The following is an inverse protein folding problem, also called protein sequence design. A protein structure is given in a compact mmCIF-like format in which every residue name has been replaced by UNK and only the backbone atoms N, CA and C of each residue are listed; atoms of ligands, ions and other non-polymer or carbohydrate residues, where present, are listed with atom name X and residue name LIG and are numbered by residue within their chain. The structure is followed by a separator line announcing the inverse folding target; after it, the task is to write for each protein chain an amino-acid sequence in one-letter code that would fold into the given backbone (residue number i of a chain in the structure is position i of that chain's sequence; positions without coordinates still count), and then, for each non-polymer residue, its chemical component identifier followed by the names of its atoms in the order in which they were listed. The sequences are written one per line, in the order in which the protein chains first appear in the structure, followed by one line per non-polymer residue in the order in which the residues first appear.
data_IF_549525800038
#
_entry.id   IF_549525800038
#
_cell.length_a   1.000
_cell.length_b   1.000
_cell.length_c   1.000
_cell.angle_alpha   90.00
_cell.angle_beta   90.00
_cell.angle_gamma   90.00
#
_symmetry.space_group_name_H-M   'P 1'
#
loop_
_entity.id
_entity.type
_entity.pdbx_description
1 polymer ?
#
# COMPACT_ATOMS: atom_id res chain seq x y z
N UNK A 1 -9.35 12.99 6.41
CA UNK A 1 -10.28 11.44 6.47
C UNK A 1 -11.60 11.97 7.01
N UNK A 2 -12.72 11.69 6.03
CA UNK A 2 -14.25 11.51 7.03
C UNK A 2 -14.12 11.36 8.70
N UNK A 3 -14.99 12.16 9.24
CA UNK A 3 -15.14 12.03 10.97
C UNK A 3 -16.65 13.24 10.41
N UNK A 4 -16.80 13.11 12.32
CA UNK A 4 -17.51 13.99 12.87
C UNK A 4 -17.58 14.44 13.96
N UNK A 5 -17.87 15.23 15.02
CA UNK A 5 -17.93 15.65 16.06
C UNK A 5 -19.31 15.77 17.23
N UNK A 6 -18.87 15.08 17.78
CA UNK A 6 -20.39 15.55 18.93
C UNK A 6 -19.76 15.92 20.75
N UNK A 7 -20.40 16.49 21.32
CA UNK A 7 -19.98 17.34 22.58
C UNK A 7 -20.15 15.68 23.63
N UNK A 8 -21.30 14.56 23.57
CA UNK A 8 -21.23 13.67 24.05
C UNK A 8 -21.67 12.26 23.00
N UNK A 9 -20.56 11.17 22.99
CA UNK A 9 -20.88 10.17 22.16
C UNK A 9 -22.09 8.74 22.90
N UNK A 10 -23.35 9.15 21.86
CA UNK A 10 -23.96 7.96 22.42
C UNK A 10 -24.23 6.69 21.58
N UNK A 11 -23.71 5.71 21.28
CA UNK A 11 -23.66 4.43 20.72
C UNK A 11 -24.73 3.82 21.51
N UNK A 12 -25.33 2.80 20.25
CA UNK A 12 -26.71 1.97 20.63
C UNK A 12 -25.95 0.69 20.82
N UNK A 13 -26.65 -0.39 21.46
CA UNK A 13 -26.16 -1.46 22.35
C UNK A 13 -25.22 -2.15 21.31
N UNK A 14 -24.53 -2.82 21.53
CA UNK A 14 -23.70 -3.40 20.68
C UNK A 14 -23.86 -4.89 20.77
N UNK A 15 -24.07 -5.92 19.97
CA UNK A 15 -23.45 -5.67 18.32
C UNK A 15 -25.57 -5.12 18.35
N UNK A 16 -24.93 -4.11 16.94
CA UNK A 16 -26.05 -3.72 16.21
C UNK A 16 -25.98 -3.88 14.63
N UNK A 17 -27.24 -3.82 13.83
CA UNK A 17 -27.36 -4.05 12.47
C UNK A 17 -27.99 -2.71 12.06
N UNK A 18 -27.72 -1.98 10.97
CA UNK A 18 -28.79 -1.44 10.11
C UNK A 18 -28.87 -1.76 8.45
N UNK A 19 -29.62 -1.80 7.78
CA UNK A 19 -29.70 -2.05 6.70
C UNK A 19 -29.71 -0.85 5.52
N UNK A 20 -29.15 -0.45 4.63
CA UNK A 20 -29.24 0.54 3.37
C UNK A 20 -29.36 -0.06 1.92
N UNK A 21 -29.29 0.87 1.23
CA UNK A 21 -29.16 1.01 -0.03
C UNK A 21 -27.80 -0.15 -0.11
N UNK A 22 -26.91 -0.14 0.20
CA UNK A 22 -25.39 -0.27 -0.22
C UNK A 22 -25.14 -1.74 0.41
N UNK A 23 -25.93 -2.03 1.42
CA UNK A 23 -25.59 -3.09 2.20
C UNK A 23 -25.79 -3.10 3.67
N UNK A 24 -25.92 -4.16 4.29
CA UNK A 24 -25.45 -4.07 6.24
C UNK A 24 -24.61 -4.01 6.59
N UNK A 25 -24.78 -3.10 7.50
CA UNK A 25 -23.99 -2.27 8.54
C UNK A 25 -24.22 -3.25 9.89
N UNK A 26 -22.78 -3.54 10.33
CA UNK A 26 -23.28 -4.49 11.39
C UNK A 26 -21.70 -3.76 12.63
N UNK A 27 -22.28 -3.04 13.80
CA UNK A 27 -21.29 -2.68 14.42
C UNK A 27 -21.34 -3.11 15.71
N UNK A 28 -19.76 -4.33 15.73
CA UNK A 28 -19.78 -5.26 16.32
C UNK A 28 -19.42 -5.27 17.80
N UNK A 29 -18.11 -4.35 18.22
CA UNK A 29 -17.70 -4.61 19.90
C UNK A 29 -16.74 -2.95 19.66
N UNK A 30 -16.29 -2.84 20.50
CA UNK A 30 -15.79 -1.10 21.08
C UNK A 30 -14.51 -1.89 22.16
N UNK A 31 -13.45 -1.55 21.58
CA UNK A 31 -12.17 -2.16 22.18
C UNK A 31 -11.76 -0.71 22.65
N UNK A 32 -11.38 -0.56 24.14
CA UNK A 32 -10.81 0.47 24.73
C UNK A 32 -8.99 0.23 25.18
N UNK A 33 -8.44 1.43 24.68
CA UNK A 33 -7.09 1.26 24.93
C UNK A 33 -6.23 1.09 26.16
N UNK A 34 -5.79 0.15 26.77
CA UNK A 34 -5.09 -0.18 28.13
C UNK A 34 -4.04 1.26 28.97
N UNK A 35 -3.66 1.39 27.67
CA UNK A 35 -2.77 2.80 27.78
C UNK A 35 -3.06 4.44 27.51
N UNK A 36 -4.61 4.79 26.43
CA UNK A 36 -5.17 5.94 26.58
C UNK A 36 -6.86 5.49 26.80
N UNK A 37 -7.33 5.41 28.01
CA UNK A 37 -8.89 5.26 28.26
C UNK A 37 -9.54 5.97 27.73
N UNK A 38 -9.02 7.25 26.18
CA UNK A 38 -9.74 8.22 25.88
C UNK A 38 -9.64 7.91 24.34
N UNK A 39 -8.86 6.98 24.27
CA UNK A 39 -8.99 6.06 22.90
C UNK A 39 -9.97 4.79 22.84
N UNK A 40 -10.92 4.88 21.48
CA UNK A 40 -11.40 3.37 21.52
C UNK A 40 -11.32 3.09 19.80
N UNK A 41 -11.72 2.08 19.29
CA UNK A 41 -11.76 1.55 18.21
C UNK A 41 -13.14 0.66 18.42
N UNK A 42 -13.99 0.70 17.33
CA UNK A 42 -15.31 0.63 17.10
C UNK A 42 -14.99 -0.17 15.65
N UNK A 43 -15.18 -1.79 16.19
CA UNK A 43 -15.52 -2.76 15.11
C UNK A 43 -16.38 -2.29 14.07
N UNK A 44 -16.45 -2.76 12.47
CA UNK A 44 -17.56 -2.38 11.55
C UNK A 44 -17.30 -3.51 10.72
N UNK A 45 -18.32 -4.39 10.17
CA UNK A 45 -18.31 -5.69 9.67
C UNK A 45 -19.92 -4.82 8.29
N UNK A 46 -19.35 -4.22 7.06
CA UNK A 46 -20.10 -4.84 6.13
C UNK A 46 -20.20 -5.69 4.92
N UNK A 47 -21.89 -6.06 4.82
CA UNK A 47 -22.05 -6.74 3.68
C UNK A 47 -22.37 -6.53 3.11
N UNK A 48 -21.94 -6.65 1.53
CA UNK A 48 -22.25 -5.57 0.42
C UNK A 48 -23.76 -6.31 0.15
N UNK A 49 -24.54 -5.83 -0.31
CA UNK A 49 -26.12 -6.38 -1.47
C UNK A 49 -25.82 -6.75 -2.51
N UNK A 50 -24.60 -6.47 -3.10
CA UNK A 50 -24.41 -7.44 -4.37
C UNK A 50 -23.33 -8.87 -3.49
N UNK A 51 -23.87 -9.58 -4.00
CA UNK A 51 -22.93 -11.15 -3.25
C UNK A 51 -21.90 -11.47 -4.34
N UNK A 52 -21.74 -10.68 -5.26
CA UNK A 52 -19.94 -10.55 -5.72
C UNK A 52 -18.75 -9.91 -5.52
N UNK A 53 -19.39 -8.93 -4.24
CA UNK A 53 -18.70 -7.98 -3.79
C UNK A 53 -18.34 -8.85 -2.15
N UNK A 54 -17.11 -8.92 -1.88
CA UNK A 54 -16.63 -9.06 -0.56
C UNK A 54 -17.17 -8.40 0.71
N UNK A 55 -17.44 -9.48 1.55
CA UNK A 55 -17.21 -8.72 2.85
C UNK A 55 -16.18 -7.98 3.19
N UNK A 56 -16.25 -6.48 3.72
CA UNK A 56 -15.27 -5.80 4.56
C UNK A 56 -15.55 -5.56 5.87
N UNK A 57 -14.42 -5.80 6.77
CA UNK A 57 -14.49 -5.39 7.93
C UNK A 57 -12.97 -4.02 8.07
N UNK A 58 -13.60 -3.35 9.03
CA UNK A 58 -12.66 -2.01 9.52
C UNK A 58 -12.87 -1.50 10.70
N UNK A 59 -12.12 -0.58 11.22
CA UNK A 59 -12.50 0.13 12.29
C UNK A 59 -12.73 1.88 12.21
N UNK A 60 -13.59 2.33 13.06
CA UNK A 60 -13.91 3.85 13.74
C UNK A 60 -12.88 3.95 14.92
N UNK A 61 -12.56 4.95 14.82
CA UNK A 61 -11.64 5.84 15.64
C UNK A 61 -12.30 6.80 16.50
N UNK A 62 -13.11 6.36 17.53
CA UNK A 62 -13.21 7.53 18.71
C UNK A 62 -12.17 7.61 19.78
N UNK A 63 -11.89 9.29 19.63
CA UNK A 63 -11.08 9.84 20.97
C UNK A 63 -11.83 10.96 21.28
N UNK A 64 -11.98 10.76 22.57
CA UNK A 64 -13.02 11.40 23.86
C UNK A 64 -12.06 13.00 24.31
N UNK A 65 -12.01 13.95 24.46
CA UNK A 65 -11.42 14.65 25.15
C UNK A 65 -12.51 15.44 26.10
N UNK A 66 -11.93 16.54 26.53
CA UNK A 66 -13.04 17.12 27.88
C UNK A 66 -14.18 17.87 27.23
N UNK A 67 -14.21 18.31 26.21
CA UNK A 67 -15.13 19.21 25.69
C UNK A 67 -15.79 18.26 24.37
N UNK A 68 -15.35 17.28 24.01
CA UNK A 68 -15.89 16.70 22.67
C UNK A 68 -15.33 15.43 22.35
N UNK A 69 -16.08 14.61 21.71
CA UNK A 69 -15.58 13.02 20.77
C UNK A 69 -15.54 13.53 19.89
N UNK A 70 -14.17 13.09 18.99
CA UNK A 70 -14.63 12.59 17.77
C UNK A 70 -14.37 11.59 17.13
N UNK A 71 -15.26 11.08 16.14
CA UNK A 71 -15.65 9.46 15.27
C UNK A 71 -14.98 10.07 14.07
N UNK A 72 -13.93 9.10 13.77
CA UNK A 72 -13.39 8.71 12.02
C UNK A 72 -12.94 7.92 11.56
N UNK A 73 -12.90 7.48 10.61
CA UNK A 73 -12.28 6.39 10.35
C UNK A 73 -11.15 5.96 10.80
N UNK A 74 -11.03 5.14 11.18
CA UNK A 74 -9.12 4.59 11.47
C UNK A 74 -8.33 4.31 10.15
N UNK A 75 -6.92 4.45 10.39
CA UNK A 75 -6.15 4.82 8.66
C UNK A 75 -5.68 3.47 8.34
N UNK A 76 -5.49 2.23 9.22
CA UNK A 76 -4.69 1.30 8.87
C UNK A 76 -6.12 0.35 8.62
N UNK A 77 -6.92 0.08 8.99
CA UNK A 77 -8.08 -0.99 8.76
C UNK A 77 -8.61 0.00 7.51
N UNK A 78 -8.43 1.28 7.03
CA UNK A 78 -9.47 1.95 5.63
C UNK A 78 -9.43 0.96 4.52
N UNK A 79 -10.92 0.68 4.57
CA UNK A 79 -11.32 0.06 2.85
C UNK A 79 -11.74 1.23 1.64
N UNK A 80 -11.74 -0.02 0.27
CA UNK A 80 -12.26 1.14 -0.45
C UNK A 80 -13.33 0.16 -0.83
N UNK A 81 -14.39 1.16 -1.30
CA UNK A 81 -14.69 2.48 -1.44
C UNK A 81 -14.83 3.20 -0.46
N UNK A 82 -14.07 4.40 0.01
CA UNK A 82 -13.99 5.17 1.08
C UNK A 82 -15.87 5.72 1.10
N UNK A 83 -16.75 5.54 0.28
CA UNK A 83 -18.06 5.94 0.46
C UNK A 83 -18.79 5.01 1.51
N UNK A 84 -18.20 3.46 1.73
CA UNK A 84 -18.73 2.69 3.08
C UNK A 84 -18.43 3.55 4.16
N UNK A 85 -16.96 3.26 4.54
CA UNK A 85 -16.78 4.01 5.84
C UNK A 85 -17.24 5.55 6.20
N UNK A 86 -17.61 6.70 4.80
CA UNK A 86 -18.68 7.47 5.10
C UNK A 86 -19.85 7.17 5.87
N UNK A 87 -20.53 6.09 5.03
CA UNK A 87 -21.72 5.51 5.21
C UNK A 87 -21.87 5.16 6.94
N UNK A 88 -21.15 4.40 7.89
CA UNK A 88 -20.70 4.19 8.61
C UNK A 88 -20.43 5.09 9.64
N UNK A 89 -20.22 6.31 9.38
CA UNK A 89 -20.03 7.55 10.19
C UNK A 89 -21.60 8.48 9.90
N UNK A 90 -22.14 8.25 9.17
CA UNK A 90 -23.34 8.95 9.05
C UNK A 90 -24.33 7.94 9.97
N UNK A 91 -24.39 6.54 9.90
CA UNK A 91 -25.25 6.00 10.74
C UNK A 91 -24.89 6.24 12.16
N UNK A 92 -23.84 6.46 12.80
CA UNK A 92 -23.33 6.55 14.03
C UNK A 92 -23.57 8.17 14.35
N UNK A 93 -23.58 9.25 13.29
CA UNK A 93 -23.61 10.64 13.37
C UNK A 93 -25.44 11.22 13.68
N UNK A 94 -26.41 10.05 13.01
CA UNK A 94 -27.63 9.79 13.24
C UNK A 94 -28.14 9.33 14.64
N UNK A 95 -26.88 9.19 15.23
CA UNK A 95 -27.60 8.50 16.54
C UNK A 95 -27.40 9.60 17.73
N UNK A 96 -26.94 11.21 17.50
CA UNK A 96 -26.39 11.99 17.96
C UNK A 96 -27.35 12.89 18.53
N UNK A 97 -27.55 13.50 19.63
CA UNK A 97 -28.52 14.33 20.22
C UNK A 97 -27.79 15.76 19.51
N UNK A 98 -26.65 16.21 19.45
CA UNK A 98 -25.90 16.98 18.93
C UNK A 98 -24.75 17.11 18.18
N UNK A 99 -25.02 17.64 17.11
CA UNK A 99 -23.41 17.33 16.56
C UNK A 99 -22.84 18.66 16.47
N UNK A 100 -21.05 18.79 16.79
CA UNK A 100 -20.68 19.90 16.88
C UNK A 100 -19.88 20.22 14.90
N UNK A 101 -19.88 19.40 14.55
CA UNK A 101 -18.98 19.32 13.12
C UNK A 101 -19.57 18.39 12.37
N UNK A 102 -19.21 18.15 10.92
CA UNK A 102 -18.98 16.75 10.15
C UNK A 102 -18.34 17.04 8.96
N UNK A 103 -17.40 16.24 8.30
CA UNK A 103 -16.88 16.36 6.76
C UNK A 103 -17.59 15.29 6.02
N UNK A 104 -19.01 14.40 6.21
CA UNK A 104 -19.75 13.61 5.54
C UNK A 104 -20.21 13.67 4.31
N UNK A 105 -20.37 14.95 4.01
CA UNK A 105 -20.83 15.57 2.56
C UNK A 105 -20.70 14.43 1.02
N UNK A 106 -21.93 14.15 0.54
CA UNK A 106 -22.25 13.07 -0.40
C UNK A 106 -21.53 13.36 -1.55
N UNK A 107 -21.14 14.68 -1.67
CA UNK A 107 -20.62 15.56 -2.67
C UNK A 107 -19.67 14.48 -4.34
N UNK A 108 -19.15 13.41 -3.87
CA UNK A 108 -18.32 12.71 -4.61
C UNK A 108 -18.92 11.40 -4.60
N UNK A 109 -19.83 11.59 -5.50
CA UNK A 109 -20.63 10.41 -6.57
C UNK A 109 -19.84 9.06 -6.04
N UNK A 110 -20.14 8.21 -5.44
CA UNK A 110 -20.11 6.65 -5.10
C UNK A 110 -19.42 6.62 -6.92
N UNK A 111 -18.33 6.02 -7.13
CA UNK A 111 -17.78 5.55 -7.86
C UNK A 111 -17.76 4.39 -7.43
N UNK A 112 -19.00 3.43 -7.26
CA UNK A 112 -19.15 1.84 -7.06
C UNK A 112 -18.20 1.28 -7.61
N UNK A 113 -18.36 1.38 -9.06
CA UNK A 113 -16.89 0.40 -9.37
C UNK A 113 -15.55 1.25 -9.29
N UNK A 114 -14.55 0.04 -8.93
CA UNK A 114 -13.41 -0.19 -8.47
C UNK A 114 -13.24 -0.22 -10.42
N UNK A 115 -12.51 0.94 -10.86
CA UNK A 115 -12.41 1.31 -12.20
C UNK A 115 -10.78 -0.10 -11.98
N UNK A 116 -11.45 -0.89 -13.10
CA UNK A 116 -10.76 -2.14 -13.09
C UNK A 116 -9.20 -2.55 -12.99
N UNK A 117 -8.70 -0.71 -13.79
CA UNK A 117 -7.54 -0.82 -13.91
C UNK A 117 -6.63 0.07 -12.57
N UNK A 118 -7.33 0.61 -11.71
CA UNK A 118 -6.41 0.68 -10.29
C UNK A 118 -6.99 -0.23 -9.71
N UNK A 119 -5.20 -0.81 -9.18
CA UNK A 119 -5.49 -2.12 -8.59
C UNK A 119 -4.85 -1.45 -7.00
N UNK A 120 -4.68 -2.48 -6.19
CA UNK A 120 -4.28 -2.49 -4.81
C UNK A 120 -3.15 -3.27 -4.81
N UNK A 121 -2.08 -3.05 -3.63
CA UNK A 121 -0.31 -4.24 -4.06
C UNK A 121 -1.49 -5.71 -3.95
N UNK A 122 -2.04 -6.40 -2.80
CA UNK A 122 -2.73 -7.13 -2.74
C UNK A 122 -3.39 -7.83 -4.12
N UNK A 123 -4.14 -6.93 -5.19
CA UNK A 123 -4.13 -7.70 -6.30
C UNK A 123 -2.62 -8.18 -7.25
N UNK A 124 -1.67 -7.93 -6.36
CA UNK A 124 -0.36 -8.74 -7.13
C UNK A 124 0.22 -9.39 -6.75
N UNK A 125 -0.51 -10.01 -5.51
CA UNK A 125 0.42 -11.27 -4.79
C UNK A 125 0.10 -12.53 -5.56
N UNK A 126 -1.32 -12.52 -6.11
CA UNK A 126 -1.68 -13.59 -7.26
C UNK A 126 -1.40 -12.87 -8.68
N UNK A 127 0.42 -13.04 -9.02
CA UNK A 127 0.43 -12.57 -10.02
C UNK A 127 -0.22 -13.24 -11.00
N UNK A 128 -0.07 -14.39 -11.51
CA UNK A 128 -0.35 -15.21 -12.69
C UNK A 128 -1.83 -15.44 -12.57
N UNK A 129 -3.49 -14.88 -11.55
CA UNK A 129 -4.40 -15.04 -11.31
C UNK A 129 -4.58 -13.65 -12.29
N UNK A 130 -3.74 -12.75 -11.98
CA UNK A 130 -3.75 -10.96 -12.28
C UNK A 130 -4.12 -10.71 -13.88
N UNK A 131 -2.61 -11.64 -14.04
CA UNK A 131 -2.27 -12.00 -15.50
C UNK A 131 -3.70 -12.39 -16.38
N UNK A 132 -4.07 -13.91 -16.17
CA UNK A 132 -5.01 -14.87 -16.81
C UNK A 132 -6.43 -13.86 -16.77
N UNK A 133 -6.79 -13.16 -15.58
CA UNK A 133 -7.97 -12.31 -15.88
C UNK A 133 -7.57 -10.83 -16.57
N UNK A 134 -6.70 -10.41 -17.46
CA UNK A 134 -6.34 -9.93 -18.45
C UNK A 134 -6.99 -10.31 -19.68
N UNK A 135 -7.36 -9.44 -20.19
CA UNK A 135 -7.79 -9.96 -22.08
C UNK A 135 -6.90 -9.61 -22.73
N UNK A 136 -5.67 -10.23 -22.47
CA UNK A 136 -4.12 -10.60 -23.01
C UNK A 136 -4.11 -11.63 -23.13
N UNK A 137 -3.75 -12.41 -23.95
CA UNK A 137 -2.78 -13.81 -23.77
C UNK A 137 -1.37 -13.26 -24.43
N UNK A 138 -0.52 -13.85 -22.56
CA UNK A 138 0.88 -13.92 -22.13
C UNK A 138 1.54 -12.48 -22.78
N UNK A 139 0.80 -11.68 -22.23
CA UNK A 139 1.22 -10.04 -22.53
C UNK A 139 2.81 -10.15 -21.83
N UNK A 140 3.51 -9.74 -22.90
CA UNK A 140 5.06 -8.57 -22.73
C UNK A 140 4.35 -7.71 -21.09
N UNK A 141 5.54 -7.36 -20.56
CA UNK A 141 5.07 -6.25 -19.12
C UNK A 141 5.77 -4.93 -19.04
N UNK A 142 5.37 -3.87 -19.05
CA UNK A 142 6.08 -2.73 -19.11
C UNK A 142 5.66 -2.15 -17.56
N UNK A 143 6.74 -1.55 -17.03
CA UNK A 143 6.20 -0.92 -15.63
C UNK A 143 6.80 0.69 -15.97
N UNK A 144 5.99 1.86 -15.54
CA UNK A 144 6.53 2.31 -15.22
C UNK A 144 6.43 3.06 -13.74
N UNK A 145 7.46 3.74 -13.39
CA UNK A 145 7.44 4.19 -12.30
C UNK A 145 7.70 5.80 -11.89
N UNK A 146 6.83 6.56 -11.31
CA UNK A 146 6.48 7.48 -11.22
C UNK A 146 5.91 8.34 -12.53
N UNK A 147 5.11 7.85 -12.89
CA UNK A 147 4.10 8.64 -14.07
C UNK A 147 3.84 9.76 -14.28
N UNK A 148 3.76 10.35 -13.21
CA UNK A 148 3.21 11.74 -12.84
C UNK A 148 1.93 11.98 -13.90
N UNK A 149 2.23 12.97 -14.64
CA UNK A 149 1.08 13.23 -15.65
C UNK A 149 0.50 12.21 -16.43
N UNK A 150 1.07 11.01 -16.85
CA UNK A 150 0.87 9.58 -17.38
C UNK A 150 0.72 9.86 -19.08
N UNK A 151 1.67 11.02 -19.11
CA UNK A 151 1.75 10.81 -20.85
C UNK A 151 2.79 10.21 -21.41
N UNK A 152 3.69 9.44 -20.93
CA UNK A 152 4.40 8.55 -21.20
C UNK A 152 3.89 7.12 -21.35
N UNK A 153 3.48 6.54 -20.02
CA UNK A 153 2.52 5.42 -19.93
C UNK A 153 1.47 5.36 -21.06
N UNK A 154 0.45 6.30 -21.59
CA UNK A 154 -0.65 6.48 -21.97
C UNK A 154 -0.25 6.32 -23.37
N UNK A 155 0.90 7.38 -23.78
CA UNK A 155 1.35 7.10 -25.10
C UNK A 155 1.84 5.83 -25.71
N UNK A 156 2.39 5.35 -24.46
CA UNK A 156 2.78 3.38 -24.72
C UNK A 156 1.46 2.42 -24.80
N UNK A 157 0.72 2.71 -23.92
CA UNK A 157 -0.55 1.93 -23.67
C UNK A 157 -0.98 1.89 -25.02
N UNK A 158 -1.59 3.06 -26.06
CA UNK A 158 -2.15 3.51 -27.32
C UNK A 158 -1.20 2.71 -28.25
N UNK A 159 0.16 3.21 -28.13
CA UNK A 159 0.74 2.36 -29.09
C UNK A 159 1.47 0.89 -29.21
N UNK A 160 1.20 0.73 -27.99
CA UNK A 160 1.70 -0.67 -27.76
C UNK A 160 0.40 -1.61 -27.02
N UNK A 161 -0.53 -1.88 -27.70
CA UNK A 161 -2.24 -2.89 -27.33
C UNK A 161 -1.86 -3.92 -26.44
N UNK A 162 -0.97 -4.65 -27.23
CA UNK A 162 -0.56 -6.09 -27.10
C UNK A 162 0.50 -6.18 -25.70
N UNK A 163 0.86 -4.58 -25.32
CA UNK A 163 1.87 -4.65 -23.54
C UNK A 163 1.09 -4.69 -22.84
N UNK A 164 0.83 -5.34 -21.89
CA UNK A 164 0.71 -5.13 -20.41
C UNK A 164 1.56 -4.11 -19.78
N UNK A 165 0.66 -2.91 -20.08
CA UNK A 165 1.40 -1.58 -18.97
C UNK A 165 0.86 -1.69 -17.08
N UNK A 166 2.09 -1.40 -16.54
CA UNK A 166 2.17 -1.00 -15.23
C UNK A 166 2.28 0.28 -14.74
N UNK A 167 1.33 0.91 -14.52
CA UNK A 167 2.26 2.25 -13.58
C UNK A 167 2.26 2.73 -12.32
N UNK A 168 3.19 3.04 -11.68
CA UNK A 168 3.52 2.96 -9.99
C UNK A 168 3.30 5.11 -10.24
N UNK A 169 2.30 5.09 -9.24
CA UNK A 169 2.20 6.57 -8.50
C UNK A 169 1.58 6.90 -7.56
N UNK A 170 2.40 7.32 -6.36
CA UNK A 170 2.54 8.02 -4.93
C UNK A 170 1.54 9.06 -4.96
N UNK A 171 1.74 10.40 -5.71
CA UNK A 171 0.50 11.49 -5.90
C UNK A 171 -0.74 11.04 -6.31
N UNK A 172 -1.45 10.73 -5.19
CA UNK A 172 -3.24 10.36 -5.25
C UNK A 172 -3.67 11.18 -6.31
N UNK A 173 -3.64 12.38 -6.24
CA UNK A 173 -4.15 13.57 -7.60
C UNK A 173 -3.68 13.32 -8.97
N UNK A 174 -2.30 12.46 -9.33
CA UNK A 174 -1.95 12.49 -10.54
C UNK A 174 -2.44 10.81 -10.95
N UNK A 175 -2.41 10.12 -10.07
CA UNK A 175 -3.24 8.97 -10.30
C UNK A 175 -4.48 8.92 -10.79
N UNK A 176 -5.07 9.98 -9.92
CA UNK A 176 -6.81 10.30 -10.65
C UNK A 176 -6.66 10.47 -11.46
N UNK A 177 -5.87 11.72 -12.51
CA UNK A 177 -5.74 12.02 -13.35
C UNK A 177 -5.71 11.33 -14.57
N UNK A 178 -4.70 10.35 -14.47
CA UNK A 178 -4.47 9.48 -14.89
C UNK A 178 -5.84 8.02 -15.41
N UNK A 179 -6.19 7.63 -14.25
CA UNK A 179 -7.42 6.94 -14.22
C UNK A 179 -8.58 7.52 -14.95
N UNK A 180 -8.95 8.91 -15.29
CA UNK A 180 -9.77 9.36 -16.19
C UNK A 180 -9.42 9.26 -17.53
N UNK A 181 -8.14 9.40 -18.09
CA UNK A 181 -7.77 9.67 -19.02
C UNK A 181 -7.86 7.79 -20.00
N UNK A 182 -7.41 6.90 -18.66
CA UNK A 182 -7.85 5.19 -18.86
C UNK A 182 -9.11 5.48 -19.35
N UNK A 183 -10.08 5.51 -18.55
CA UNK A 183 -11.67 5.66 -19.00
C UNK A 183 -11.85 6.20 -20.10
N UNK A 184 -11.64 7.50 -20.24
CA UNK A 184 -11.85 8.39 -21.71
C UNK A 184 -11.02 7.87 -22.93
N UNK A 185 -9.97 7.22 -23.07
CA UNK A 185 -9.79 6.26 -24.04
C UNK A 185 -9.67 4.95 -24.39
N UNK A 186 -10.91 4.61 -22.86
CA UNK A 186 -11.15 3.06 -23.21
C UNK A 186 -9.85 2.23 -23.27
N UNK A 187 -8.75 2.49 -22.31
CA UNK A 187 -7.81 1.93 -22.33
C UNK A 187 -7.78 0.24 -21.52
N UNK A 188 -7.43 -0.78 -22.41
CA UNK A 188 -7.39 -1.89 -21.29
C UNK A 188 -6.38 -2.84 -20.92
N UNK A 189 -5.43 -2.27 -21.56
CA UNK A 189 -4.34 -2.83 -21.22
C UNK A 189 -2.86 -2.08 -20.21
N UNK A 190 -3.66 -1.49 -19.22
CA UNK A 190 -2.93 -0.77 -18.01
C UNK A 190 -3.74 -0.88 -17.18
N UNK A 191 -2.36 -0.79 -15.75
CA UNK A 191 -2.96 -1.15 -14.54
C UNK A 191 -2.80 -0.43 -13.99
N UNK A 192 -3.20 0.80 -13.04
CA UNK A 192 -2.16 1.92 -12.28
C UNK A 192 -2.48 1.59 -10.81
N UNK A 193 -1.66 1.87 -9.78
CA UNK A 193 -1.51 1.32 -8.23
C UNK A 193 -0.87 2.77 -7.44
N UNK A 194 -1.00 3.00 -6.24
CA UNK A 194 -0.62 4.18 -5.73
C UNK A 194 0.48 3.34 -4.65
N UNK A 195 1.81 2.91 -5.07
CA UNK A 195 2.69 1.72 -4.53
C UNK A 195 4.14 2.82 -4.49
N UNK A 196 4.96 2.28 -3.96
CA UNK A 196 6.36 2.78 -3.71
C UNK A 196 6.88 1.30 -4.32
N UNK A 197 7.57 1.76 -5.63
CA UNK A 197 8.59 0.83 -6.39
C UNK A 197 9.25 -0.16 -5.90
N UNK A 198 9.74 0.32 -4.95
CA UNK A 198 11.04 -0.82 -3.73
C UNK A 198 10.26 -2.03 -3.38
N UNK A 199 9.21 -1.74 -2.69
CA UNK A 199 8.49 -2.97 -1.98
C UNK A 199 7.45 -3.74 -3.38
N UNK A 200 7.18 -2.44 -4.59
CA UNK A 200 6.30 -3.45 -5.49
C UNK A 200 7.04 -4.47 -6.51
N UNK A 201 8.46 -4.41 -6.42
CA UNK A 201 9.30 -4.73 -7.10
C UNK A 201 9.98 -6.07 -6.37
N UNK A 202 9.92 -6.19 -5.16
CA UNK A 202 10.06 -6.74 -4.16
C UNK A 202 8.95 -8.11 -4.52
N UNK A 203 7.75 -7.95 -4.38
CA UNK A 203 7.13 -8.85 -4.49
C UNK A 203 6.20 -9.66 -5.58
N UNK A 204 7.07 -8.90 -6.97
CA UNK A 204 6.73 -9.15 -8.39
C UNK A 204 7.43 -10.86 -8.35
N UNK A 205 7.12 -11.55 -8.88
CA UNK A 205 7.92 -13.08 -9.55
C UNK A 205 8.87 -12.33 -10.46
N UNK A 206 10.08 -13.38 -10.66
CA UNK A 206 11.50 -12.94 -11.28
C UNK A 206 11.00 -13.42 -12.75
N UNK A 207 11.76 -12.16 -13.76
CA UNK A 207 12.12 -12.37 -15.11
C UNK A 207 10.43 -12.17 -15.80
N UNK A 208 9.77 -11.14 -15.23
CA UNK A 208 8.22 -10.72 -15.47
C UNK A 208 8.05 -9.88 -16.24
N UNK A 209 9.05 -8.61 -16.35
CA UNK A 209 9.23 -7.35 -17.03
C UNK A 209 10.04 -7.52 -17.96
N UNK A 210 9.32 -7.07 -18.82
CA UNK A 210 10.70 -6.81 -20.56
C UNK A 210 11.16 -5.31 -20.15
N UNK A 211 10.16 -4.04 -19.37
CA UNK A 211 10.79 -3.07 -19.59
C UNK A 211 10.29 -2.33 -18.04
N UNK A 212 11.18 -1.91 -17.97
CA UNK A 212 11.24 -0.69 -16.38
C UNK A 212 11.64 0.85 -16.81
N UNK A 213 11.05 1.76 -16.62
CA UNK A 213 11.07 3.32 -16.87
C UNK A 213 10.96 3.96 -15.36
N UNK A 214 12.15 4.74 -15.49
CA UNK A 214 12.12 6.11 -14.44
C UNK A 214 12.43 6.98 -15.19
N UNK A 215 11.15 8.08 -15.27
CA UNK A 215 11.55 9.15 -15.95
C UNK A 215 11.58 10.49 -15.09
N UNK A 216 12.80 10.90 -15.36
CA UNK A 216 12.96 12.35 -14.15
C UNK A 216 12.24 12.32 -12.75
N UNK A 217 12.90 11.42 -11.97
CA UNK A 217 12.60 10.99 -10.50
C UNK A 217 13.07 12.44 -9.52
N UNK A 218 12.94 12.57 -8.56
CA UNK A 218 12.97 13.51 -7.83
C UNK A 218 14.97 13.39 -7.12
N UNK A 219 15.76 14.54 -7.50
CA UNK A 219 17.52 13.76 -7.44
C UNK A 219 17.63 13.93 -5.94
N UNK A 220 16.80 14.37 -4.82
CA UNK A 220 17.23 15.06 -3.76
C UNK A 220 18.50 14.63 -3.03
N UNK A 221 19.54 15.89 -3.61
CA UNK A 221 20.19 16.02 -3.62
C UNK A 221 21.17 16.30 -2.12
N UNK A 222 20.26 16.89 -1.50
CA UNK A 222 20.28 16.67 0.03
C UNK A 222 20.24 15.37 0.92
N UNK A 223 19.22 14.47 0.41
CA UNK A 223 19.11 13.16 0.96
C UNK A 223 19.19 12.41 -0.28
N UNK A 224 20.48 11.93 -0.57
CA UNK A 224 20.54 10.83 -1.69
C UNK A 224 19.99 9.41 -1.32
N UNK A 225 19.85 9.04 -0.06
CA UNK A 225 19.02 7.57 0.76
C UNK A 225 17.26 7.65 0.30
N UNK A 226 16.99 8.69 -0.32
CA UNK A 226 15.50 8.97 -0.72
C UNK A 226 15.34 8.52 -2.03
N UNK A 227 16.81 8.68 -2.93
CA UNK A 227 16.55 8.52 -4.14
C UNK A 227 16.08 7.10 -4.79
N UNK A 228 15.23 6.51 -5.79
CA UNK A 228 14.48 5.49 -5.76
C UNK A 228 15.88 4.29 -6.70
N UNK A 229 16.65 4.99 -7.17
CA UNK A 229 17.85 3.53 -7.90
C UNK A 229 19.11 3.69 -6.57
N UNK A 230 19.14 2.60 -6.25
CA UNK A 230 19.63 2.19 -4.82
C UNK A 230 20.06 0.49 -5.57
N UNK A 231 21.43 0.10 -4.36
CA UNK A 231 21.75 -1.06 -4.62
C UNK A 231 20.83 -2.47 -4.67
N UNK A 232 19.73 -2.12 -3.46
CA UNK A 232 18.77 -3.61 -3.31
C UNK A 232 17.91 -2.87 -4.42
N UNK A 233 17.25 -1.70 -4.75
CA UNK A 233 16.25 -1.33 -6.28
C UNK A 233 17.25 -2.13 -7.52
N UNK A 234 18.36 -1.85 -7.64
CA UNK A 234 18.74 -2.53 -8.75
C UNK A 234 18.69 -4.03 -8.84
N UNK A 235 18.91 -4.74 -7.56
CA UNK A 235 18.71 -6.00 -7.70
C UNK A 235 17.73 -6.69 -7.83
N UNK A 236 16.28 -5.76 -7.45
CA UNK A 236 14.93 -6.18 -7.56
C UNK A 236 14.95 -5.76 -8.60
N UNK A 237 15.34 -4.76 -9.75
CA UNK A 237 15.15 -4.67 -11.05
C UNK A 237 15.41 -5.80 -11.80
N UNK A 238 16.88 -6.11 -11.90
CA UNK A 238 17.58 -7.04 -12.49
C UNK A 238 17.18 -8.43 -12.00
N UNK A 239 16.20 -8.12 -11.45
CA UNK A 239 15.46 -10.01 -10.46
C UNK A 239 14.23 -10.13 -11.47
N UNK A 240 13.54 -9.11 -11.31
CA UNK A 240 12.63 -9.17 -12.37
C UNK A 240 12.43 -8.88 -13.31
N UNK A 241 13.36 -8.25 -14.51
CA UNK A 241 13.64 -8.24 -15.91
C UNK A 241 14.07 -9.56 -16.33
N UNK A 242 13.47 -9.72 -17.85
CA UNK A 242 13.80 -11.02 -18.49
C UNK A 242 15.03 -10.77 -18.84
N UNK A 243 15.74 -11.62 -19.43
CA UNK A 243 17.50 -11.69 -20.23
C UNK A 243 16.79 -10.52 -21.40
N UNK A 244 17.58 -9.77 -21.08
CA UNK A 244 18.16 -8.04 -22.47
C UNK A 244 16.68 -7.19 -21.98
N UNK A 245 15.91 -7.27 -20.63
CA UNK A 245 14.59 -6.57 -20.39
C UNK A 245 16.04 -5.17 -20.26
N UNK A 246 15.07 -4.57 -20.03
CA UNK A 246 15.35 -2.44 -20.33
C UNK A 246 15.42 -2.14 -19.12
N UNK A 247 16.06 -1.25 -18.02
CA UNK A 247 15.76 -0.14 -17.30
C UNK A 247 16.31 0.86 -17.49
N UNK A 248 15.27 2.12 -17.87
CA UNK A 248 15.78 3.52 -18.36
C UNK A 248 15.44 4.20 -17.26
N UNK A 249 16.54 5.17 -17.25
CA UNK A 249 16.53 6.18 -16.44
C UNK A 249 16.73 7.38 -16.74
N UNK A 250 15.90 8.39 -17.53
CA UNK A 250 16.04 9.81 -17.49
C UNK A 250 15.66 10.50 -16.71
N UNK A 251 16.92 12.01 -16.55
CA UNK A 251 17.14 12.65 -15.72
C UNK A 251 18.15 14.20 -16.11
N UNK A 252 17.33 15.28 -15.57
CA UNK A 252 18.05 16.73 -15.88
C UNK A 252 19.35 16.58 -14.77
N UNK A 253 19.18 15.91 -13.84
CA UNK A 253 20.35 16.08 -12.63
C UNK A 253 21.63 15.16 -13.32
N UNK A 254 22.71 15.35 -13.81
CA UNK A 254 24.00 15.40 -13.91
C UNK A 254 24.35 14.39 -12.78
N UNK A 255 24.29 15.01 -10.75
CA UNK A 255 24.61 14.62 -9.88
C UNK A 255 24.18 13.09 -9.90
N UNK A 256 22.40 12.71 -10.14
CA UNK A 256 21.64 11.87 -9.88
C UNK A 256 21.91 10.56 -11.27
N UNK A 257 22.45 11.43 -12.20
CA UNK A 257 22.54 10.30 -13.27
C UNK A 257 24.58 9.85 -13.15
N UNK A 258 25.02 10.61 -12.33
CA UNK A 258 26.45 9.63 -12.04
C UNK A 258 26.32 9.05 -11.41
N UNK A 259 25.28 9.39 -10.03
CA UNK A 259 25.34 8.48 -8.70
C UNK A 259 24.75 6.75 -9.24
N UNK A 260 23.68 6.91 -10.52
CA UNK A 260 22.82 5.94 -10.73
C UNK A 260 24.22 4.81 -11.27
N UNK A 261 24.55 5.69 -12.16
CA UNK A 261 25.65 5.17 -13.58
C UNK A 261 27.01 4.48 -12.83
N UNK A 262 27.41 4.82 -11.37
CA UNK A 262 27.94 4.23 -11.12
C UNK A 262 27.58 3.11 -9.90
N UNK A 263 26.42 3.08 -9.64
CA UNK A 263 25.81 2.00 -8.91
C UNK A 263 25.61 0.72 -9.49
N UNK A 264 24.99 1.33 -11.19
CA UNK A 264 25.38 0.24 -12.33
C UNK A 264 26.13 -0.63 -13.02
N UNK A 265 27.68 0.40 -12.71
CA UNK A 265 28.85 -0.45 -12.95
C UNK A 265 29.42 -1.22 -12.01
N UNK A 266 28.85 -0.87 -10.80
CA UNK A 266 29.35 -2.24 -9.52
C UNK A 266 28.13 -3.33 -9.52
N UNK A 267 27.21 -3.69 -10.25
CA UNK A 267 26.32 -4.48 -10.50
C UNK A 267 26.31 -5.16 -11.47
N UNK A 268 26.86 -6.70 -11.78
CA UNK A 268 27.12 -7.69 -12.30
C UNK A 268 25.94 -7.94 -13.98
N UNK A 269 24.76 -8.13 -13.14
CA UNK A 269 23.60 -7.99 -13.51
C UNK A 269 23.10 -7.40 -14.84
N UNK A 270 23.65 -6.13 -14.92
CA UNK A 270 23.30 -5.08 -16.32
C UNK A 270 24.72 -4.92 -16.95
N UNK A 271 24.58 -5.09 -18.23
CA UNK A 271 25.32 -3.92 -19.35
C UNK A 271 24.67 -2.65 -19.21
N UNK A 272 25.61 -1.38 -19.66
CA UNK A 272 25.23 -0.25 -19.60
C UNK A 272 25.66 0.37 -21.00
N UNK A 273 24.61 1.13 -21.74
CA UNK A 273 24.55 2.14 -22.07
C UNK A 273 24.35 3.58 -21.87
N UNK A 274 24.47 4.57 -22.13
CA UNK A 274 24.25 6.00 -21.79
C UNK A 274 24.24 7.11 -22.42
N UNK A 275 23.46 7.91 -22.94
CA UNK A 275 23.59 9.17 -23.81
C UNK A 275 22.97 10.58 -22.96
N UNK A 276 23.45 11.35 -23.83
CA UNK A 276 22.95 12.73 -23.46
C UNK A 276 22.25 13.68 -24.51
N UNK A 277 21.16 13.96 -24.42
CA UNK A 277 20.10 14.96 -25.22
C UNK A 277 19.29 13.97 -26.25
N UNK A 278 19.43 13.00 -26.19
CA UNK A 278 18.57 11.59 -26.83
C UNK A 278 17.35 11.62 -27.11
N UNK A 279 16.78 12.14 -28.54
CA UNK A 279 15.25 12.20 -28.63
C UNK A 279 14.61 11.03 -28.13
N UNK A 280 13.39 11.21 -27.66
CA UNK A 280 12.22 10.47 -27.32
C UNK A 280 11.08 10.72 -28.84
N UNK A 281 10.62 9.37 -28.89
CA UNK A 281 9.31 9.45 -29.51
C UNK A 281 8.05 10.41 -28.60
N UNK A 282 8.11 10.35 -27.42
CA UNK A 282 7.24 10.88 -26.66
C UNK A 282 8.08 11.78 -25.68
N UNK A 283 7.76 12.89 -25.33
CA UNK A 283 8.24 14.39 -24.42
C UNK A 283 7.38 14.35 -23.39
N UNK A 284 8.29 13.50 -22.10
CA UNK A 284 6.92 13.82 -20.80
C UNK A 284 6.76 15.62 -20.60
N UNK A 285 5.76 15.61 -19.62
CA UNK A 285 5.58 17.14 -19.17
C UNK A 285 7.12 17.65 -18.30
N UNK A 286 7.71 17.02 -17.46
CA UNK A 286 8.90 17.47 -17.03
C UNK A 286 10.52 17.47 -18.26
N UNK A 287 10.30 16.74 -19.36
CA UNK A 287 11.01 16.94 -20.23
C UNK A 287 10.81 17.65 -20.98
N UNK A 288 9.50 18.51 -21.41
CA UNK A 288 9.25 19.71 -22.37
C UNK A 288 9.48 21.04 -20.95
N UNK A 289 9.21 20.91 -19.91
CA UNK A 289 9.93 21.76 -18.97
C UNK A 289 11.16 22.30 -18.82
N UNK A 290 11.97 20.74 -19.04
CA UNK A 290 13.45 21.17 -18.62
C UNK A 290 14.10 21.45 -20.20
N UNK A 291 13.54 21.12 -21.28
CA UNK A 291 14.16 21.50 -22.25
C UNK A 291 13.84 22.75 -22.56
N UNK A 292 12.46 23.11 -22.14
CA UNK A 292 12.55 24.87 -21.93
C UNK A 292 13.44 25.67 -21.22
N UNK A 293 13.80 25.25 -20.08
CA UNK A 293 15.15 25.39 -19.73
C UNK A 293 16.60 25.81 -20.11
N UNK A 294 16.54 24.89 -21.14
CA UNK A 294 17.52 24.22 -21.67
C UNK A 294 18.64 23.62 -20.67
N UNK A 295 18.10 22.76 -20.05
CA UNK A 295 18.97 21.57 -19.58
C UNK A 295 19.39 20.65 -20.21
N UNK A 296 20.16 20.08 -19.87
CA UNK A 296 20.89 18.40 -20.41
C UNK A 296 19.78 17.81 -19.86
N UNK A 297 19.47 16.38 -20.89
CA UNK A 297 18.88 15.39 -20.16
C UNK A 297 19.70 14.46 -20.37
N UNK A 298 20.63 13.22 -19.56
CA UNK A 298 20.66 12.45 -19.21
C UNK A 298 19.94 11.14 -19.39
N UNK A 299 20.26 10.13 -19.85
CA UNK A 299 20.08 8.51 -20.25
C UNK A 299 20.80 7.71 -19.75
N UNK A 300 20.24 6.47 -19.19
CA UNK A 300 21.30 5.55 -18.40
C UNK A 300 20.11 4.63 -18.84
N UNK A 301 20.80 3.82 -19.93
CA UNK A 301 20.25 2.42 -20.49
C UNK A 301 20.98 1.23 -19.89
N UNK A 302 19.98 0.19 -18.77
CA UNK A 302 21.03 -0.88 -18.26
C UNK A 302 20.22 -2.03 -18.59
N UNK A 303 20.67 -3.02 -19.46
CA UNK A 303 20.07 -4.32 -19.77
C UNK A 303 20.23 -5.61 -19.11
N UNK A 304 19.87 -6.15 -18.43
CA UNK A 304 19.81 -7.16 -17.33
C UNK A 304 20.45 -8.80 -18.66
N UNK A 305 21.71 -9.06 -18.03
CA UNK A 305 22.24 -9.98 -18.12
C UNK A 305 21.72 -11.46 -18.50
N UNK A 306 21.11 -11.77 -17.98
CA UNK A 306 20.61 -13.06 -17.14
C UNK A 306 19.41 -13.25 -16.84
N UNK A 307 18.55 -14.44 -17.05
CA UNK A 307 17.53 -14.82 -15.95
C UNK A 307 17.93 -14.74 -14.43
N UNK A 308 17.21 -14.29 -13.87
CA UNK A 308 17.05 -14.62 -12.24
C UNK A 308 16.74 -15.84 -12.23
N UNK A 309 16.70 -16.41 -10.52
CA UNK A 309 16.38 -17.53 -10.04
C UNK A 309 14.69 -17.45 -10.04
N UNK A 310 13.55 -17.77 -10.19
CA UNK A 310 12.37 -17.80 -9.39
C UNK A 310 12.35 -17.45 -7.97
N UNK A 311 11.57 -16.73 -7.03
CA UNK A 311 11.71 -16.43 -5.98
C UNK A 311 9.49 -16.84 -5.31
N UNK A 312 9.83 -17.35 -4.38
CA UNK A 312 8.32 -17.71 -3.90
C UNK A 312 7.85 -16.82 -2.94
N UNK A 313 7.13 -16.32 -2.47
CA UNK A 313 6.53 -15.49 -1.58
C UNK A 313 5.80 -16.03 -0.19
N UNK A 314 6.25 -17.61 0.11
CA UNK A 314 5.79 -18.47 1.08
C UNK A 314 6.11 -18.13 2.59
N UNK A 315 5.81 -16.88 2.32
CA UNK A 315 5.28 -16.25 4.09
C UNK A 315 4.51 -16.13 4.69
N UNK A 316 4.54 -17.30 5.82
CA UNK A 316 3.85 -17.49 7.03
C UNK A 316 3.81 -16.27 7.79
N UNK A 317 1.88 -16.11 8.03
CA UNK A 317 2.01 -15.03 9.15
C UNK A 317 0.69 -15.79 10.29
N UNK A 318 1.01 -16.77 10.60
CA UNK A 318 -0.22 -17.73 11.43
C UNK A 318 0.83 -17.53 12.41
N UNK A 319 0.04 -17.62 14.23
CA UNK A 319 0.15 -17.64 15.51
C UNK A 319 0.24 -19.12 15.18
N UNK A 320 0.91 -19.34 16.62
CA UNK A 320 0.62 -20.73 17.19
C UNK A 320 -0.01 -20.91 18.43
N UNK A 321 -1.22 -21.98 18.39
CA UNK A 321 -2.35 -22.02 18.87
C UNK A 321 -2.38 -21.86 20.63
N UNK A 322 -1.52 -21.88 21.21
CA UNK A 322 -1.23 -20.99 22.69
C UNK A 322 -0.92 -20.24 22.72
N UNK A 323 -1.06 -19.55 21.72
CA UNK A 323 -0.41 -17.48 21.89
C UNK A 323 -1.55 -16.78 22.29
N UNK A 324 -1.55 -16.12 23.47
CA UNK A 324 -2.53 -15.22 24.62
C UNK A 324 -1.90 -13.74 24.56
N UNK A 325 -2.37 -12.33 24.18
CA UNK A 325 -1.38 -11.71 24.30
C UNK A 325 -1.81 -11.38 26.06
N UNK A 326 -0.72 -11.25 26.83
CA UNK A 326 -1.04 -11.06 28.72
C UNK A 326 -1.07 -9.50 28.79
N UNK A 327 -1.48 -9.35 29.79
CA UNK A 327 -2.16 -8.32 30.51
C UNK A 327 -1.43 -8.10 32.16
N UNK A 328 -1.02 -7.20 32.66
CA UNK A 328 -0.49 -5.81 32.03
C UNK A 328 -0.06 -5.97 31.01
N UNK A 329 -0.39 -5.20 29.70
CA UNK A 329 0.65 -5.10 29.01
C UNK A 329 1.42 -4.12 28.63
N UNK A 330 2.81 -3.74 28.38
CA UNK A 330 3.66 -2.52 28.37
C UNK A 330 3.63 -2.08 26.54
N UNK A 331 3.60 -1.25 26.21
CA UNK A 331 4.60 -0.58 24.83
C UNK A 331 5.95 -0.34 24.77
N UNK A 332 6.34 -1.50 23.53
CA UNK A 332 7.94 -1.35 23.51
C UNK A 332 8.42 -1.88 22.36
N UNK A 333 9.20 -0.78 21.84
CA UNK A 333 10.34 -1.16 20.75
C UNK A 333 10.88 -1.93 20.33
N UNK A 334 11.23 -2.61 19.59
CA UNK A 334 12.94 -3.43 19.40
C UNK A 334 12.90 -3.13 18.11
N UNK A 335 14.38 -2.58 18.16
CA UNK A 335 14.94 -2.12 16.45
C UNK A 335 15.84 -3.51 16.54
N UNK A 336 16.33 -4.25 15.25
CA UNK A 336 17.15 -4.96 14.56
C UNK A 336 17.93 -4.63 13.41
N UNK A 337 18.76 -4.99 12.79
CA UNK A 337 18.86 -4.72 11.70
C UNK A 337 18.77 -4.73 10.92
N UNK A 338 17.92 -3.45 9.60
CA UNK A 338 17.07 -3.39 8.90
C UNK A 338 15.49 -3.63 9.08
N UNK A 339 15.16 -3.71 10.21
CA UNK A 339 13.80 -3.95 10.36
C UNK A 339 13.71 -3.70 12.05
N UNK A 340 12.25 -3.50 12.53
CA UNK A 340 11.64 -2.80 13.71
C UNK A 340 10.64 -3.85 13.80
N UNK A 341 10.21 -4.14 15.43
CA UNK A 341 9.01 -4.45 15.95
C UNK A 341 8.66 -3.11 17.16
N UNK A 342 7.09 -2.66 17.00
CA UNK A 342 6.94 -1.92 17.77
C UNK A 342 5.86 -2.57 18.28
N UNK A 343 4.80 -2.98 20.03
CA UNK A 343 4.07 -3.45 20.75
C UNK A 343 3.54 -1.82 21.09
N UNK A 344 2.62 -1.42 19.90
CA UNK A 344 2.18 0.00 20.31
C UNK A 344 1.53 -0.19 21.38
N UNK A 345 -0.18 -0.66 21.76
CA UNK A 345 -0.69 -0.56 22.35
C UNK A 345 -1.90 -1.86 22.06
N UNK A 346 -2.20 -1.95 23.48
CA UNK A 346 -3.22 -3.23 23.58
C UNK A 346 -5.04 -2.65 23.85
N UNK A 347 -5.58 -2.88 23.28
CA UNK A 347 -7.25 -2.40 23.29
C UNK A 347 -8.14 -3.95 23.42
N UNK A 348 -9.25 -3.41 24.79
CA UNK A 348 -10.00 -4.43 25.24
C UNK A 348 -11.56 -4.19 24.85
N UNK A 349 -11.88 -5.32 24.28
CA UNK A 349 -13.62 -5.21 24.63
C UNK A 349 -14.07 -5.80 25.63
N UNK A 350 -15.42 -6.23 26.33
CA UNK A 350 -15.94 -7.50 26.81
C UNK A 350 -15.46 -8.98 26.19
N UNK A 351 -15.31 -9.35 25.15
CA UNK A 351 -14.75 -10.36 24.81
C UNK A 351 -13.47 -10.68 24.18
N UNK A 352 -13.08 -9.73 24.06
CA UNK A 352 -11.54 -9.99 22.60
C UNK A 352 -10.69 -8.95 22.98
N UNK A 353 -9.73 -9.12 22.62
CA UNK A 353 -8.27 -8.36 23.06
C UNK A 353 -7.83 -8.03 21.01
N UNK A 354 -7.59 -6.59 21.28
CA UNK A 354 -7.18 -5.95 20.12
C UNK A 354 -6.05 -5.19 20.14
N UNK A 355 -4.75 -6.42 19.60
CA UNK A 355 -3.22 -5.70 19.46
C UNK A 355 -2.85 -5.40 18.50
N UNK A 356 -2.12 -3.45 18.70
CA UNK A 356 -1.79 -2.91 17.81
C UNK A 356 -0.55 -2.99 18.02
N UNK A 357 0.04 -3.36 16.20
CA UNK A 357 1.52 -3.02 16.26
C UNK A 357 2.01 -2.31 15.19
N UNK A 358 3.44 -2.27 14.76
CA UNK A 358 4.11 -1.24 14.18
C UNK A 358 5.64 -2.15 13.54
N UNK A 359 5.57 -2.30 12.34
CA UNK A 359 6.87 -4.02 11.90
C UNK A 359 7.22 -3.57 10.98
N UNK A 360 8.40 -4.25 10.21
CA UNK A 360 8.98 -4.65 9.49
C UNK A 360 9.78 -3.62 8.44
N UNK A 361 9.94 -2.45 7.36
CA UNK A 361 10.90 -1.77 7.32
C UNK A 361 10.88 -0.35 7.22
N UNK A 362 11.95 0.47 7.85
CA UNK A 362 12.37 1.77 7.96
C UNK A 362 11.59 2.74 7.21
N UNK A 363 11.49 1.95 5.88
CA UNK A 363 11.43 3.13 4.85
C UNK A 363 9.81 2.64 4.18
N UNK A 364 9.08 1.44 5.20
CA UNK A 364 8.17 1.03 5.01
C UNK A 364 7.21 0.06 5.87
N UNK A 365 7.54 1.28 7.01
CA UNK A 365 6.11 0.26 8.35
C UNK A 365 5.14 0.07 8.14
N UNK A 366 5.03 -1.07 8.02
CA UNK A 366 3.16 -1.51 8.16
C UNK A 366 2.69 -1.45 9.86
N UNK A 367 1.71 -0.85 10.48
CA UNK A 367 0.92 -1.03 11.19
C UNK A 367 -0.01 -1.83 11.30
N UNK A 368 -0.46 -2.50 11.96
CA UNK A 368 -1.57 -4.08 11.73
C UNK A 368 -2.04 -3.71 13.02
N UNK A 369 -3.43 -4.44 12.78
CA UNK A 369 -4.06 -5.29 13.87
C UNK A 369 -4.14 -6.35 14.34
N UNK A 370 -3.79 -7.21 15.75
CA UNK A 370 -3.70 -8.57 15.72
C UNK A 370 -5.11 -8.80 16.41
N UNK A 371 -6.40 -9.60 16.74
CA UNK A 371 -7.32 -9.80 17.18
C UNK A 371 -7.23 -11.41 17.71
N UNK A 372 -7.57 -11.16 19.47
CA UNK A 372 -7.82 -12.53 19.83
C UNK A 372 -8.91 -12.84 20.25
N UNK A 373 -9.19 -13.61 19.46
CA UNK A 373 -11.12 -14.10 19.84
C UNK A 373 -10.86 -16.22 20.46
N UNK A 374 -11.55 -16.76 19.17
CA UNK A 374 -10.76 -17.93 19.37
C UNK A 374 -9.60 -18.41 19.12
N UNK A 375 -8.90 -17.39 18.51
CA UNK A 375 -7.52 -17.44 17.93
C UNK A 375 -6.80 -16.40 17.68
N UNK A 376 -5.39 -16.10 18.16
CA UNK A 376 -4.78 -15.28 17.46
C UNK A 376 -4.43 -14.80 15.77
N UNK A 377 -5.00 -13.71 15.19
CA UNK A 377 -5.21 -13.72 13.55
C UNK A 377 -4.48 -12.25 13.31
N UNK A 378 -4.06 -11.73 12.48
CA UNK A 378 -4.12 -10.34 11.75
C UNK A 378 -5.70 -10.07 11.64
N UNK A 379 -6.12 -9.09 11.99
CA UNK A 379 -7.45 -8.50 11.21
C UNK A 379 -7.29 -7.91 10.10
N UNK A 380 -8.30 -8.34 8.91
CA UNK A 380 -8.46 -8.51 7.76
C UNK A 380 -7.52 -9.44 6.85
N UNK A 381 -6.34 -8.80 6.60
CA UNK A 381 -5.25 -9.39 5.85
C UNK A 381 -4.26 -9.50 6.60
N UNK A 382 -3.27 -10.80 6.22
CA UNK A 382 -1.68 -10.66 6.81
C UNK A 382 -1.07 -9.62 6.25
N UNK A 383 0.22 -9.42 6.46
CA UNK A 383 1.00 -8.69 6.26
C UNK A 383 1.49 -8.95 4.89
N UNK A 384 2.42 -7.35 4.37
CA UNK A 384 2.44 -7.96 2.74
C UNK A 384 3.80 -9.31 3.22
N UNK A 385 4.12 -10.03 2.23
CA UNK A 385 4.71 -10.85 2.22
C UNK A 385 6.23 -10.48 1.68
N UNK A 386 7.00 -9.88 2.70
CA UNK A 386 7.89 -9.66 2.34
C UNK A 386 8.91 -10.29 3.28
N UNK A 387 10.01 -10.23 3.23
CA UNK A 387 11.35 -10.88 4.08
C UNK A 387 10.99 -10.51 5.46
N UNK A 388 10.72 -9.06 5.12
CA UNK A 388 11.50 -7.82 6.22
C UNK A 388 10.08 -8.42 7.14
N UNK A 389 9.29 -7.73 6.40
CA UNK A 389 7.44 -8.49 7.28
C UNK A 389 7.56 -9.80 8.37
N UNK A 390 7.94 -11.04 7.44
CA UNK A 390 8.81 -12.14 7.98
C UNK A 390 9.06 -12.39 9.25
N UNK A 391 10.33 -11.96 8.90
CA UNK A 391 11.22 -11.66 9.80
C UNK A 391 11.07 -10.96 11.45
N UNK A 392 10.28 -9.98 11.26
CA UNK A 392 9.57 -9.04 12.04
C UNK A 392 8.37 -9.71 12.69
N UNK A 393 7.28 -10.52 11.90
CA UNK A 393 7.00 -11.36 12.79
C UNK A 393 6.64 -12.95 13.36
N UNK A 394 8.36 -13.08 13.01
CA UNK A 394 8.86 -14.24 13.67
C UNK A 394 9.21 -14.01 15.06
N UNK A 395 9.79 -12.46 14.85
CA UNK A 395 10.09 -12.32 15.98
C UNK A 395 9.06 -11.56 17.06
N UNK A 396 8.05 -11.23 16.66
CA UNK A 396 6.99 -10.77 17.68
C UNK A 396 6.08 -12.32 17.98
N UNK A 397 6.34 -13.32 16.87
CA UNK A 397 5.83 -14.81 17.74
C UNK A 397 6.73 -15.26 18.79
N UNK A 398 8.14 -14.95 18.99
CA UNK A 398 8.97 -15.29 19.83
C UNK A 398 8.97 -14.51 21.39
N UNK A 399 8.45 -13.40 20.88
CA UNK A 399 8.02 -12.78 22.47
C UNK A 399 7.01 -12.70 23.14
N UNK A 400 5.61 -13.04 22.00
CA UNK A 400 4.01 -13.79 22.32
C UNK A 400 4.51 -15.34 23.31
N UNK A 401 5.44 -16.40 22.50
CA UNK A 401 6.29 -17.52 23.45
C UNK A 401 6.45 -17.38 24.84
N UNK A 402 7.68 -16.60 24.78
CA UNK A 402 9.09 -16.30 25.49
C UNK A 402 8.03 -15.52 27.34
N UNK A 403 6.91 -14.68 26.62
CA UNK A 403 6.49 -14.52 27.84
C UNK A 403 5.42 -15.98 28.54
N UNK A 404 5.33 -17.02 28.05
CA UNK A 404 4.59 -18.29 28.79
C UNK A 404 5.67 -18.78 29.60
N UNK A 405 7.14 -18.92 29.46
CA UNK A 405 8.29 -19.38 29.92
C UNK A 405 8.81 -18.84 31.58
N UNK A 406 8.12 -17.87 31.90
CA UNK A 406 8.21 -17.08 33.26
C UNK A 406 7.41 -17.91 34.06
N UNK A 407 6.05 -18.60 33.99
CA UNK A 407 5.30 -18.91 35.15
C UNK A 407 5.87 -20.63 35.30
N UNK A 408 7.43 -21.14 34.88
CA UNK A 408 7.26 -22.51 35.23
C UNK A 408 8.44 -22.92 35.45
N UNK A 409 8.67 -22.02 36.95
CA UNK A 409 9.76 -22.31 37.50
C UNK A 409 9.37 -21.77 39.03
#
# INVERSE_FOLDING_TARGET
MPHFKTHSLTLPALPFSLETKEGKFSFLELFTSTNQPNFSLLQVHFTPKDSHLKNKDFFLEIKKSKQETIVKCDKNSKIAPIGIMKKSLEILANHQDSLNTHNLNSKNTLHTNKLPFIKHIEDFLDFDSLLTNQDLKNPKIWLEIGFGSGRHLLHNTKQYPQILHIGLEIHYPSLEQVARQIELYNLKNVLILAYDARIFLELLPSNVLEKIFVHFPVPWDKKPHRRIFSTPFLSQASRVLTTQGHLQLRTDSLEYFNYAKNLALSNPNFTLNHSKNSQETIISKYEARWLKQKKDIYNLELFATQNSPQISLDYHFDFPNKSQIQTPFQPSKIIKEGYFLHLEDLLLSPNHKLFKISFGDFNYPETRYILEDSSLHYFRENPLPTKINHQAHHLLKELLQTNFTKEAK
#
